data_IF_186304308806
#
_entry.id   IF_186304308806
#
_cell.length_a   1.000
_cell.length_b   1.000
_cell.length_c   1.000
_cell.angle_alpha   90.00
_cell.angle_beta   90.00
_cell.angle_gamma   90.00
#
_symmetry.space_group_name_H-M   'P 1'
#
loop_
_entity.id
_entity.type
_entity.pdbx_description
1 polymer ?
#
# COMPACT_ATOMS: atom_id res chain seq x y z
N UNK A 1 37.62 -44.23 22.96
CA UNK A 1 37.43 -42.76 22.94
C UNK A 1 38.21 -42.05 22.21
N UNK A 2 38.13 -41.67 20.75
CA UNK A 2 38.80 -40.33 20.30
C UNK A 2 38.69 -40.07 18.55
N UNK A 3 36.96 -40.17 18.80
CA UNK A 3 36.65 -39.84 17.43
C UNK A 3 35.34 -39.20 17.27
N UNK A 4 34.66 -38.88 18.55
CA UNK A 4 33.13 -37.98 18.28
C UNK A 4 33.89 -36.10 18.62
N UNK A 5 35.15 -35.95 18.94
CA UNK A 5 35.57 -34.76 19.01
C UNK A 5 35.19 -33.23 17.57
N UNK A 6 35.66 -34.24 16.37
CA UNK A 6 36.21 -33.18 15.70
C UNK A 6 34.58 -33.03 14.75
N UNK A 7 33.70 -33.23 14.65
CA UNK A 7 32.56 -33.24 14.26
C UNK A 7 31.31 -31.84 14.71
N UNK A 8 31.56 -31.19 15.71
CA UNK A 8 31.20 -30.31 16.51
C UNK A 8 32.34 -29.21 16.00
N UNK A 9 33.45 -29.20 15.41
CA UNK A 9 33.93 -27.80 14.70
C UNK A 9 33.68 -27.18 13.24
N UNK A 10 32.80 -28.07 12.51
CA UNK A 10 32.57 -27.78 10.96
C UNK A 10 31.31 -27.34 10.97
N UNK A 11 30.34 -26.96 12.38
CA UNK A 11 28.72 -26.04 11.81
C UNK A 11 29.15 -24.78 12.04
N UNK A 12 30.25 -24.01 12.52
CA UNK A 12 30.41 -22.49 13.05
C UNK A 12 30.67 -21.71 12.04
N UNK A 13 31.17 -21.42 10.94
CA UNK A 13 31.28 -20.72 10.19
C UNK A 13 29.88 -20.22 9.23
N UNK A 14 28.88 -20.28 9.90
CA UNK A 14 28.36 -19.21 8.77
C UNK A 14 28.50 -17.55 9.55
N UNK A 15 29.62 -17.29 8.48
CA UNK A 15 30.33 -15.90 8.37
C UNK A 15 28.71 -14.92 7.96
N UNK A 16 28.02 -13.99 8.63
CA UNK A 16 27.24 -13.08 8.41
C UNK A 16 28.11 -12.40 7.24
N UNK A 17 27.30 -12.77 6.12
CA UNK A 17 28.22 -11.61 5.06
C UNK A 17 26.99 -10.56 5.51
N UNK A 18 27.15 -9.19 5.42
CA UNK A 18 26.32 -8.26 5.59
C UNK A 18 26.36 -8.16 3.69
N UNK A 19 24.96 -8.72 3.52
CA UNK A 19 24.46 -8.03 2.19
C UNK A 19 24.45 -6.43 2.21
N UNK A 20 25.21 -5.43 1.78
CA UNK A 20 25.07 -4.16 0.75
C UNK A 20 23.78 -4.29 0.13
N UNK A 21 22.19 -3.78 0.53
CA UNK A 21 21.67 -3.62 -0.01
C UNK A 21 22.32 -2.53 -1.26
N UNK A 22 21.96 -2.70 -2.31
CA UNK A 22 22.22 -1.68 -3.27
C UNK A 22 21.14 -0.01 -2.38
N UNK A 23 21.69 0.58 -2.81
CA UNK A 23 20.86 2.17 -2.68
C UNK A 23 20.46 2.19 -4.27
N UNK A 24 19.07 1.54 -4.46
CA UNK A 24 17.70 1.73 -5.29
C UNK A 24 17.45 2.66 -5.71
N UNK A 25 17.64 4.00 -6.17
CA UNK A 25 17.16 5.52 -6.18
C UNK A 25 15.31 4.80 -6.61
N UNK A 26 14.92 5.15 -5.46
CA UNK A 26 13.12 5.17 -5.56
C UNK A 26 12.74 5.96 -6.43
N UNK A 27 12.18 5.80 -7.13
CA UNK A 27 11.09 6.49 -8.42
C UNK A 27 10.11 6.30 -7.95
N UNK A 28 9.83 7.03 -7.41
CA UNK A 28 8.11 7.55 -6.80
C UNK A 28 7.32 7.40 -7.91
N UNK A 29 6.66 6.73 -8.16
CA UNK A 29 5.70 7.22 -9.42
C UNK A 29 4.17 7.43 -9.06
N UNK A 30 4.65 7.93 -7.98
CA UNK A 30 3.02 8.16 -6.90
C UNK A 30 3.17 9.48 -7.49
N UNK A 31 1.62 9.66 -8.52
CA UNK A 31 1.39 10.62 -9.16
C UNK A 31 0.89 11.93 -8.08
N UNK A 32 1.44 13.16 -8.02
CA UNK A 32 1.17 13.90 -7.30
C UNK A 32 -0.45 14.41 -7.54
N UNK A 33 -1.57 13.91 -6.61
CA UNK A 33 -2.70 14.09 -7.10
C UNK A 33 -3.21 15.83 -6.63
N UNK A 34 -2.86 16.70 -7.31
CA UNK A 34 -3.49 18.24 -6.97
C UNK A 34 -4.79 18.22 -7.69
N UNK A 35 -5.69 18.54 -7.01
CA UNK A 35 -6.90 18.55 -7.64
C UNK A 35 -7.70 20.20 -7.01
N UNK A 36 -6.22 21.05 -6.85
CA UNK A 36 -6.64 22.60 -6.98
C UNK A 36 -7.37 23.53 -7.84
N UNK A 37 -7.51 22.47 -9.03
CA UNK A 37 -8.48 22.96 -10.09
C UNK A 37 -9.72 23.46 -10.29
N UNK A 38 -10.09 22.31 -9.62
CA UNK A 38 -11.49 22.02 -9.01
C UNK A 38 -11.67 23.35 -8.10
N UNK A 39 -11.65 24.14 -7.81
CA UNK A 39 -11.58 25.24 -6.82
C UNK A 39 -12.41 26.29 -7.58
N UNK A 40 -11.85 26.23 -8.36
CA UNK A 40 -12.87 27.24 -9.47
C UNK A 40 -13.69 26.74 -10.36
N UNK A 41 -14.00 25.68 -10.48
CA UNK A 41 -14.87 24.47 -11.47
C UNK A 41 -16.34 25.00 -11.11
N UNK A 42 -17.15 25.16 -12.27
CA UNK A 42 -18.40 26.12 -12.28
C UNK A 42 -19.42 24.74 -11.60
N UNK A 43 -20.57 25.58 -10.93
CA UNK A 43 -21.41 24.77 -10.20
C UNK A 43 -22.44 23.49 -11.13
N UNK A 44 -22.76 22.55 -11.02
CA UNK A 44 -23.43 21.55 -11.46
C UNK A 44 -22.52 20.44 -12.44
N UNK A 45 -20.61 20.32 -11.07
CA UNK A 45 -19.80 19.15 -12.36
C UNK A 45 -19.98 17.64 -11.75
N UNK A 46 -19.06 17.45 -12.31
CA UNK A 46 -19.54 15.52 -12.10
C UNK A 46 -19.90 15.40 -10.41
N UNK A 47 -20.98 14.31 -10.19
CA UNK A 47 -20.86 13.40 -9.14
C UNK A 47 -20.02 13.22 -7.87
N UNK A 48 -18.94 13.05 -8.70
CA UNK A 48 -17.88 12.67 -7.94
C UNK A 48 -16.67 13.94 -7.07
N UNK A 49 -17.44 14.89 -7.64
CA UNK A 49 -16.42 16.20 -7.52
C UNK A 49 -16.01 16.61 -6.13
N UNK A 50 -17.35 16.17 -5.41
CA UNK A 50 -17.12 16.55 -3.78
C UNK A 50 -16.65 15.66 -3.11
N UNK A 51 -16.04 14.29 -3.30
CA UNK A 51 -15.27 13.47 -3.40
C UNK A 51 -13.59 13.49 -3.34
N UNK A 52 -13.61 14.63 -4.56
CA UNK A 52 -12.00 14.59 -4.58
C UNK A 52 -11.60 16.10 -4.44
N UNK A 53 -12.32 16.96 -4.08
CA UNK A 53 -12.14 18.29 -3.45
C UNK A 53 -13.28 18.42 -2.73
N UNK A 54 -12.95 18.55 -1.10
CA UNK A 54 -13.96 18.64 -0.31
C UNK A 54 -13.14 19.87 0.39
N UNK A 55 -13.19 21.62 0.44
CA UNK A 55 -13.10 22.47 1.13
C UNK A 55 -13.06 22.40 2.37
N UNK A 56 -11.88 22.28 3.03
CA UNK A 56 -11.42 22.40 4.82
C UNK A 56 -11.26 23.70 5.19
N UNK A 57 -11.27 25.01 4.60
CA UNK A 57 -10.94 26.58 4.79
C UNK A 57 -11.78 27.14 4.13
N UNK A 58 -12.03 28.62 4.34
CA UNK A 58 -12.88 29.33 3.50
C UNK A 58 -11.83 29.33 2.55
N UNK A 59 -12.04 30.03 1.65
CA UNK A 59 -11.73 30.33 0.27
C UNK A 59 -10.29 29.17 -0.45
N UNK A 60 -10.49 27.67 0.12
CA UNK A 60 -10.30 26.89 -0.61
C UNK A 60 -8.74 26.44 -0.15
N UNK A 61 -7.97 27.60 1.03
CA UNK A 61 -6.81 27.42 1.15
C UNK A 61 -6.07 25.88 1.71
N UNK A 62 -7.03 25.09 2.18
CA UNK A 62 -6.83 23.85 2.35
C UNK A 62 -8.38 22.67 1.79
N UNK A 63 -7.92 21.51 1.41
CA UNK A 63 -9.45 20.80 0.49
C UNK A 63 -8.77 19.45 1.60
N UNK A 64 -9.79 18.61 1.47
CA UNK A 64 -9.45 16.73 1.28
C UNK A 64 -9.52 16.21 0.07
N UNK A 65 -9.41 15.17 -0.29
CA UNK A 65 -9.71 14.34 -1.26
C UNK A 65 -9.75 13.19 -1.12
N UNK A 66 -10.39 12.49 -1.04
CA UNK A 66 -10.97 10.77 -0.97
C UNK A 66 -10.54 9.97 -1.75
N UNK A 67 -9.80 8.80 -1.64
CA UNK A 67 -9.35 7.88 -2.72
C UNK A 67 -10.24 6.03 -2.36
N UNK A 68 -10.33 5.02 -3.43
CA UNK A 68 -10.80 3.86 -2.76
C UNK A 68 -9.75 2.98 -3.31
N UNK A 69 -9.13 1.76 -2.42
CA UNK A 69 -8.60 0.95 -2.82
C UNK A 69 -9.56 -0.59 -2.55
N UNK A 70 -9.96 -0.73 -3.62
CA UNK A 70 -10.60 -2.44 -4.27
C UNK A 70 -9.69 -3.42 -3.98
N UNK A 71 -9.45 -5.11 -3.02
CA UNK A 71 -9.08 -6.10 -3.82
C UNK A 71 -10.22 -7.09 -3.66
N UNK A 72 -9.83 -7.41 -4.47
CA UNK A 72 -10.63 -8.93 -4.73
C UNK A 72 -9.47 -10.27 -4.86
N UNK A 73 -9.78 -11.19 -4.08
CA UNK A 73 -8.85 -12.58 -3.87
C UNK A 73 -9.77 -13.51 -3.98
N UNK A 74 -9.46 -14.43 -4.89
CA UNK A 74 -9.76 -15.91 -4.94
C UNK A 74 -8.97 -16.91 -4.17
N UNK A 75 -9.43 -17.82 -3.06
CA UNK A 75 -8.80 -18.66 -2.46
C UNK A 75 -9.16 -20.12 -2.41
N UNK A 76 -8.32 -21.18 -3.19
CA UNK A 76 -8.98 -22.33 -3.27
C UNK A 76 -7.97 -23.16 -2.16
N UNK A 77 -8.45 -24.35 -1.33
CA UNK A 77 -7.80 -24.74 -0.71
C UNK A 77 -8.31 -26.55 -1.14
N UNK A 78 -7.22 -27.12 -1.15
CA UNK A 78 -7.27 -28.49 -1.05
C UNK A 78 -6.87 -29.38 -0.17
N UNK A 79 -7.86 -30.59 0.29
CA UNK A 79 -7.07 -31.62 1.93
C UNK A 79 -6.62 -30.32 2.67
N UNK A 80 -7.48 -29.41 3.35
CA UNK A 80 -7.22 -28.66 4.18
C UNK A 80 -7.21 -29.31 5.76
N UNK A 81 -7.22 -30.47 6.27
CA UNK A 81 -7.19 -31.08 7.27
C UNK A 81 -5.72 -31.76 7.16
N UNK A 82 -4.77 -31.88 8.30
CA UNK A 82 -3.55 -32.34 8.52
C UNK A 82 -4.42 -33.55 9.45
N UNK A 83 -4.36 -34.47 8.28
CA UNK A 83 -4.39 -35.80 8.68
C UNK A 83 -4.91 -36.60 7.66
N UNK A 84 -5.22 -37.98 7.43
CA UNK A 84 -5.66 -38.46 6.35
C UNK A 84 -7.69 -38.94 6.67
N UNK A 85 -8.23 -38.09 7.24
CA UNK A 85 -9.09 -38.11 6.90
C UNK A 85 -9.96 -37.17 5.48
N UNK A 86 -11.20 -37.67 5.15
CA UNK A 86 -11.83 -36.82 3.98
C UNK A 86 -11.88 -35.42 4.03
N UNK A 87 -11.12 -34.52 3.87
CA UNK A 87 -11.43 -32.90 3.73
C UNK A 87 -12.00 -32.49 2.31
N UNK A 88 -12.53 -31.30 2.52
CA UNK A 88 -13.12 -30.86 1.30
C UNK A 88 -12.67 -29.95 0.63
N UNK A 89 -12.37 -29.79 -0.69
CA UNK A 89 -12.49 -28.59 -1.36
C UNK A 89 -12.87 -27.53 -1.37
N UNK A 90 -12.41 -26.56 -1.03
CA UNK A 90 -13.46 -24.93 -0.56
C UNK A 90 -12.74 -24.07 -1.73
N UNK A 91 -13.54 -23.26 -2.11
CA UNK A 91 -13.45 -22.25 -3.16
C UNK A 91 -13.71 -20.66 -1.73
N UNK A 92 -13.07 -20.08 -1.63
CA UNK A 92 -13.26 -19.01 -0.88
C UNK A 92 -13.07 -17.37 -1.87
N UNK A 93 -14.18 -16.59 -1.69
CA UNK A 93 -13.54 -15.14 -2.72
C UNK A 93 -13.63 -14.11 -1.77
N UNK A 94 -12.85 -13.38 -1.04
CA UNK A 94 -12.09 -12.27 -0.53
C UNK A 94 -12.25 -11.30 -1.25
N UNK A 95 -12.98 -10.05 -0.51
CA UNK A 95 -13.48 -8.84 -1.06
C UNK A 95 -13.31 -7.85 0.14
N UNK A 96 -12.10 -6.80 -0.08
CA UNK A 96 -12.09 -5.27 0.48
C UNK A 96 -12.22 -4.41 0.09
N UNK A 97 -12.20 -3.31 0.98
CA UNK A 97 -12.61 -1.99 -0.10
C UNK A 97 -11.97 -0.87 1.62
N UNK A 98 -11.03 -0.14 0.98
CA UNK A 98 -10.36 0.80 1.86
C UNK A 98 -10.28 2.05 1.57
N UNK A 99 -11.40 3.40 2.17
CA UNK A 99 -11.35 4.09 1.74
C UNK A 99 -10.45 4.83 2.23
N UNK A 100 -9.74 6.25 1.59
CA UNK A 100 -8.41 6.81 1.65
C UNK A 100 -8.59 8.25 2.10
N UNK A 101 -8.28 8.81 2.69
CA UNK A 101 -8.45 10.52 2.96
C UNK A 101 -7.11 11.11 2.92
N UNK A 102 -7.22 11.89 2.06
CA UNK A 102 -5.69 12.39 2.02
C UNK A 102 -6.17 14.42 2.10
N UNK A 103 -5.21 14.89 3.04
CA UNK A 103 -5.58 16.50 2.71
C UNK A 103 -4.69 17.33 2.47
N UNK A 104 -4.54 17.83 1.31
CA UNK A 104 -3.82 19.21 0.92
C UNK A 104 -3.98 20.18 1.57
N UNK A 105 -2.59 20.65 2.40
CA UNK A 105 -2.59 22.60 2.85
C UNK A 105 -1.97 22.79 1.42
N UNK A 106 -2.73 24.01 0.73
CA UNK A 106 -2.07 25.00 -0.25
C UNK A 106 -0.98 25.45 -0.01
N UNK A 107 0.65 24.94 -0.05
CA UNK A 107 1.73 25.73 -0.41
C UNK A 107 1.31 26.85 -1.38
N UNK A 108 1.65 27.97 -0.85
CA UNK A 108 1.58 28.94 -1.58
C UNK A 108 2.63 29.10 -2.11
N UNK A 109 2.48 28.73 -4.12
CA UNK A 109 3.55 28.35 -4.84
C UNK A 109 4.13 30.43 -5.38
N UNK A 110 5.33 30.46 -5.47
CA UNK A 110 5.60 31.73 -5.47
C UNK A 110 4.46 32.10 -6.98
N UNK A 111 4.08 33.45 -6.49
CA UNK A 111 3.52 34.22 -7.64
C UNK A 111 4.29 34.55 -8.70
N UNK A 112 4.36 34.15 -9.69
CA UNK A 112 5.13 34.34 -11.22
C UNK A 112 4.29 35.92 -11.51
N UNK A 113 4.52 36.74 -10.96
CA UNK A 113 4.15 38.20 -11.31
C UNK A 113 4.11 38.00 -13.23
#
# INVERSE_FOLDING_TARGET
MRVRAAILLWLSTCLAATAQVPDVKQTNWRYDEDWSVLRAAPPGGPWWRPFKYAPLAAGGAAWASFGLEARLRYEGFRGNLSGDGPAPDDGYFWRRFMPTPTSTSGRSGPSVS
#
